data_IF_670309687426
#
_entry.id   IF_670309687426
#
_cell.length_a   1.000
_cell.length_b   1.000
_cell.length_c   1.000
_cell.angle_alpha   90.00
_cell.angle_beta   90.00
_cell.angle_gamma   90.00
#
_symmetry.space_group_name_H-M   'P 1'
#
loop_
_entity.id
_entity.type
_entity.pdbx_description
1 polymer ?
#
# COMPACT_ATOMS: atom_id res chain seq x y z
N UNK A 1 3.12 -23.17 -16.68
CA UNK A 1 2.07 -21.34 -16.64
C UNK A 1 2.93 -20.17 -17.19
N UNK A 2 1.71 -19.37 -18.44
CA UNK A 2 2.55 -18.27 -18.82
C UNK A 2 1.85 -17.20 -18.14
N UNK A 3 2.68 -16.44 -18.19
CA UNK A 3 2.52 -14.82 -17.77
C UNK A 3 2.46 -13.61 -18.92
N UNK A 4 1.42 -13.13 -19.38
CA UNK A 4 1.24 -12.25 -20.63
C UNK A 4 0.89 -10.84 -20.35
N UNK A 5 1.92 -9.89 -20.65
CA UNK A 5 2.01 -8.55 -20.86
C UNK A 5 1.65 -7.78 -22.11
N UNK A 6 0.79 -6.94 -22.16
CA UNK A 6 1.20 -5.96 -24.05
C UNK A 6 2.53 -5.39 -24.13
N UNK A 7 3.27 -5.15 -22.78
CA UNK A 7 3.77 -3.94 -23.10
C UNK A 7 5.72 -4.85 -22.88
N UNK A 8 5.87 -5.17 -23.73
CA UNK A 8 7.49 -5.60 -24.51
C UNK A 8 8.11 -5.50 -23.25
N UNK A 9 8.70 -4.25 -23.33
CA UNK A 9 9.51 -3.95 -22.10
C UNK A 9 9.76 -4.16 -20.50
N UNK A 10 7.89 -4.46 -20.32
CA UNK A 10 8.07 -5.49 -18.86
C UNK A 10 8.57 -6.72 -19.37
N UNK A 11 7.83 -7.51 -20.48
CA UNK A 11 8.52 -8.94 -20.73
C UNK A 11 9.70 -9.33 -20.85
N UNK A 12 10.66 -7.95 -21.25
CA UNK A 12 12.13 -8.10 -21.39
C UNK A 12 12.49 -8.21 -20.21
N UNK A 13 12.08 -7.25 -19.45
CA UNK A 13 12.43 -7.33 -17.77
C UNK A 13 12.59 -8.66 -16.87
N UNK A 14 10.70 -9.14 -17.22
CA UNK A 14 10.68 -9.90 -16.69
C UNK A 14 11.38 -11.92 -17.19
N UNK A 15 12.28 -11.40 -18.39
CA UNK A 15 12.72 -12.04 -19.01
C UNK A 15 14.52 -11.91 -18.80
N UNK A 16 14.88 -11.03 -17.99
CA UNK A 16 16.20 -10.54 -18.06
C UNK A 16 16.37 -11.32 -16.18
N UNK A 17 17.70 -10.78 -15.83
CA UNK A 17 18.33 -11.06 -14.24
C UNK A 17 18.14 -9.75 -13.90
N UNK A 18 17.38 -8.71 -14.16
CA UNK A 18 17.14 -7.24 -13.71
C UNK A 18 15.23 -7.53 -13.51
N UNK A 19 14.56 -8.11 -12.69
CA UNK A 19 12.72 -8.18 -12.49
C UNK A 19 12.56 -6.27 -12.55
N UNK A 20 11.36 -6.39 -12.98
CA UNK A 20 10.71 -5.04 -13.20
C UNK A 20 10.41 -4.42 -11.53
N UNK A 21 10.12 -5.23 -10.96
CA UNK A 21 9.67 -5.30 -9.13
C UNK A 21 10.52 -5.42 -8.08
N UNK A 22 11.02 -5.18 -6.77
CA UNK A 22 11.46 -5.86 -5.97
C UNK A 22 10.77 -6.31 -5.06
N UNK A 23 10.66 -7.60 -4.48
CA UNK A 23 9.83 -8.34 -3.25
C UNK A 23 10.96 -9.54 -2.70
N UNK A 24 11.01 -9.46 -2.09
CA UNK A 24 11.91 -10.15 -1.15
C UNK A 24 11.90 -11.78 -1.29
N UNK A 25 12.59 -12.59 -1.64
CA UNK A 25 12.37 -14.29 -2.55
C UNK A 25 11.92 -14.11 -3.95
N UNK A 26 11.25 -13.29 -4.31
CA UNK A 26 11.08 -13.11 -5.88
C UNK A 26 11.92 -13.78 -6.91
N UNK A 27 13.12 -13.00 -6.79
CA UNK A 27 14.65 -13.62 -7.69
C UNK A 27 14.67 -14.95 -7.73
N UNK A 28 14.44 -15.60 -6.75
CA UNK A 28 15.40 -17.01 -6.53
C UNK A 28 13.71 -18.08 -7.42
N UNK A 29 12.50 -17.54 -7.14
CA UNK A 29 11.77 -18.07 -7.25
C UNK A 29 11.26 -17.97 -9.07
N UNK A 30 11.53 -16.59 -9.41
CA UNK A 30 11.65 -16.55 -10.88
C UNK A 30 12.99 -17.18 -11.80
N UNK A 31 13.84 -17.29 -10.95
CA UNK A 31 15.19 -17.59 -12.29
C UNK A 31 14.79 -19.46 -11.43
N UNK A 32 14.53 -19.96 -10.78
CA UNK A 32 14.39 -21.44 -10.24
C UNK A 32 13.33 -22.24 -11.40
N UNK A 33 12.46 -21.22 -12.01
CA UNK A 33 11.00 -21.53 -12.51
C UNK A 33 10.69 -20.98 -14.01
N UNK A 34 12.23 -19.91 -14.38
CA UNK A 34 11.72 -19.31 -15.77
C UNK A 34 12.61 -20.13 -16.99
N UNK A 35 11.57 -20.65 -17.90
CA UNK A 35 11.71 -21.27 -19.24
C UNK A 35 11.58 -23.01 -18.87
N UNK A 36 11.38 -23.25 -17.68
CA UNK A 36 10.74 -24.44 -17.29
C UNK A 36 9.25 -24.51 -16.99
N UNK A 37 8.79 -23.85 -16.29
CA UNK A 37 7.53 -24.23 -16.38
C UNK A 37 6.96 -22.69 -15.92
N UNK A 38 7.49 -21.86 -15.64
CA UNK A 38 6.99 -20.11 -16.21
C UNK A 38 7.63 -19.89 -17.19
N UNK A 39 7.14 -19.01 -17.88
CA UNK A 39 7.20 -18.23 -19.15
C UNK A 39 6.44 -17.30 -18.99
N UNK A 40 7.37 -15.96 -19.95
CA UNK A 40 6.53 -14.70 -19.77
C UNK A 40 6.51 -14.49 -21.66
N UNK A 41 5.55 -14.12 -22.04
CA UNK A 41 5.46 -13.38 -23.49
C UNK A 41 4.48 -12.30 -23.68
N UNK A 42 4.66 -11.64 -24.73
CA UNK A 42 3.55 -10.61 -25.42
C UNK A 42 2.43 -11.40 -25.92
N UNK A 43 2.44 -12.60 -26.31
CA UNK A 43 1.57 -13.38 -27.38
C UNK A 43 0.36 -13.72 -26.47
N UNK A 44 -0.53 -13.05 -26.51
CA UNK A 44 -1.82 -13.03 -25.68
C UNK A 44 -2.48 -14.13 -26.22
N UNK A 45 -2.89 -14.28 -27.32
CA UNK A 45 -3.51 -15.04 -27.84
C UNK A 45 -3.32 -16.61 -27.95
N UNK A 46 -1.60 -16.75 -28.01
CA UNK A 46 -1.82 -18.28 -27.91
C UNK A 46 -1.95 -18.78 -26.87
N UNK A 47 -1.30 -18.07 -25.57
CA UNK A 47 -1.48 -18.26 -24.20
C UNK A 47 -3.06 -18.90 -24.07
N UNK A 48 -3.91 -17.24 -24.38
CA UNK A 48 -5.45 -17.78 -23.55
C UNK A 48 -5.85 -19.11 -24.75
N UNK A 49 -5.79 -18.85 -25.95
CA UNK A 49 -6.25 -20.00 -26.71
C UNK A 49 -5.52 -21.94 -25.79
N UNK A 50 -4.61 -21.85 -25.61
CA UNK A 50 -3.65 -22.56 -24.20
C UNK A 50 -4.63 -22.64 -23.30
N UNK A 51 -5.03 -21.83 -22.60
CA UNK A 51 -4.98 -22.08 -21.16
C UNK A 51 -6.89 -22.30 -21.24
N UNK A 52 -6.56 -23.23 -20.01
CA UNK A 52 -7.93 -23.66 -19.33
C UNK A 52 -8.95 -22.85 -18.04
N UNK A 53 -7.43 -22.31 -17.30
CA UNK A 53 -7.92 -21.39 -16.31
C UNK A 53 -7.10 -19.85 -16.52
N UNK A 54 -7.62 -19.17 -16.90
CA UNK A 54 -6.68 -17.77 -16.73
C UNK A 54 -7.29 -16.41 -15.28
N UNK A 55 -5.64 -16.38 -15.09
CA UNK A 55 -5.99 -15.41 -13.82
C UNK A 55 -6.36 -14.17 -14.49
N UNK A 56 -6.96 -13.14 -14.50
CA UNK A 56 -6.60 -11.71 -14.26
C UNK A 56 -6.31 -11.04 -13.73
N UNK A 57 -5.24 -10.51 -13.84
CA UNK A 57 -4.46 -9.88 -12.47
C UNK A 57 -3.83 -7.99 -13.29
N UNK A 58 -4.97 -7.49 -13.37
CA UNK A 58 -4.55 -6.03 -14.19
C UNK A 58 -4.78 -4.90 -13.35
N UNK A 59 -4.26 -3.61 -13.87
CA UNK A 59 -4.56 -2.72 -13.03
C UNK A 59 -5.90 -2.17 -12.66
N UNK A 60 -6.51 -1.62 -11.72
CA UNK A 60 -7.41 -0.84 -11.57
C UNK A 60 -7.65 0.40 -10.26
N UNK A 61 -6.96 1.22 -11.52
CA UNK A 61 -6.26 2.97 -11.02
C UNK A 61 -7.91 3.16 -10.32
N UNK A 62 -8.08 4.06 -9.58
CA UNK A 62 -8.71 5.34 -9.47
C UNK A 62 -9.12 6.40 -10.86
N UNK A 63 -10.06 6.18 -10.81
CA UNK A 63 -10.54 7.22 -12.12
C UNK A 63 -10.69 8.15 -12.16
N UNK A 64 -9.89 9.07 -13.35
CA UNK A 64 -9.03 10.36 -13.24
C UNK A 64 -10.13 11.28 -13.89
N UNK A 65 -10.90 10.93 -14.44
CA UNK A 65 -12.35 11.82 -15.14
C UNK A 65 -13.30 11.41 -15.33
N UNK A 66 -14.74 11.95 -15.57
CA UNK A 66 -15.79 11.72 -15.45
C UNK A 66 -16.51 11.24 -14.14
N UNK A 67 -17.84 10.53 -14.11
CA UNK A 67 -18.92 10.24 -12.74
C UNK A 67 -17.57 9.28 -12.36
N UNK A 68 -17.53 9.30 -10.97
CA UNK A 68 -17.06 8.94 -9.86
C UNK A 68 -15.46 9.30 -9.87
N UNK A 69 -14.97 10.40 -10.33
CA UNK A 69 -13.59 10.50 -10.31
C UNK A 69 -13.05 10.94 -9.30
N UNK A 70 -11.93 10.56 -8.83
CA UNK A 70 -11.37 10.50 -7.34
C UNK A 70 -11.74 9.63 -6.72
N UNK A 71 -12.65 8.28 -6.91
CA UNK A 71 -13.22 7.42 -6.08
C UNK A 71 -13.38 6.40 -6.64
N UNK A 72 -14.00 6.29 -7.18
CA UNK A 72 -14.20 5.03 -8.71
C UNK A 72 -13.50 4.22 -9.17
N UNK A 73 -13.16 2.99 -9.20
CA UNK A 73 -12.46 2.35 -9.12
C UNK A 73 -12.81 2.23 -11.53
N UNK A 74 -11.20 1.91 -12.16
CA UNK A 74 -11.26 2.42 -13.61
C UNK A 74 -11.41 0.88 -13.92
N UNK A 75 -11.88 0.33 -14.82
CA UNK A 75 -12.00 -1.14 -15.23
C UNK A 75 -11.77 -1.18 -16.57
N UNK A 76 -11.38 -0.39 -17.21
CA UNK A 76 -10.86 -0.11 -18.44
C UNK A 76 -9.94 -1.57 -18.72
N UNK A 77 -8.91 -1.71 -18.19
CA UNK A 77 -7.69 -2.83 -18.48
C UNK A 77 -8.91 -3.90 -18.23
N UNK A 78 -9.81 -4.26 -17.37
CA UNK A 78 -10.23 -5.76 -17.22
C UNK A 78 -11.28 -5.61 -18.38
N UNK A 79 -12.10 -4.68 -18.92
CA UNK A 79 -13.09 -4.81 -19.99
C UNK A 79 -12.51 -4.99 -21.12
N UNK A 80 -10.88 -4.45 -21.35
CA UNK A 80 -9.96 -4.76 -22.34
C UNK A 80 -9.64 -6.40 -22.00
N UNK A 81 -9.22 -6.82 -21.35
CA UNK A 81 -8.31 -7.96 -21.19
C UNK A 81 -10.02 -9.13 -21.54
N UNK A 82 -11.39 -8.55 -20.76
CA UNK A 82 -12.81 -9.88 -21.20
C UNK A 82 -12.85 -9.82 -23.07
N UNK A 83 -12.54 -9.21 -23.41
CA UNK A 83 -12.72 -8.87 -24.51
C UNK A 83 -11.86 -9.73 -25.96
N UNK A 84 -10.46 -9.28 -25.14
CA UNK A 84 -9.14 -10.49 -25.84
C UNK A 84 -9.44 -12.03 -25.61
N UNK A 85 -9.99 -12.19 -24.27
CA UNK A 85 -10.02 -13.84 -23.93
C UNK A 85 -11.44 -13.98 -24.23
N UNK A 86 -12.42 -12.93 -25.06
CA UNK A 86 -13.79 -13.63 -25.52
C UNK A 86 -13.44 -14.28 -26.84
N UNK A 87 -12.60 -13.08 -27.65
CA UNK A 87 -12.11 -12.97 -29.34
C UNK A 87 -11.16 -14.42 -29.28
N UNK A 88 -10.21 -14.57 -28.24
CA UNK A 88 -9.68 -15.91 -28.58
C UNK A 88 -9.74 -17.02 -27.91
N UNK A 89 -10.95 -17.01 -27.53
CA UNK A 89 -11.18 -18.31 -26.38
C UNK A 89 -12.33 -19.73 -27.40
N UNK A 90 -11.54 -20.62 -27.89
CA UNK A 90 -11.82 -21.85 -28.91
C UNK A 90 -12.81 -23.14 -27.60
N UNK A 91 -12.76 -22.90 -26.49
CA UNK A 91 -13.11 -23.52 -25.58
C UNK A 91 -13.25 -23.30 -24.33
N UNK A 92 -13.96 -23.91 -23.43
CA UNK A 92 -14.76 -23.77 -21.94
C UNK A 92 -13.37 -22.80 -21.66
N UNK A 93 -13.49 -21.44 -20.43
CA UNK A 93 -12.57 -21.28 -19.60
C UNK A 93 -12.74 -20.99 -18.40
N UNK A 94 -12.32 -21.34 -17.30
CA UNK A 94 -12.36 -20.65 -15.90
C UNK A 94 -11.96 -19.18 -15.98
N UNK A 95 -12.40 -18.28 -15.14
CA UNK A 95 -11.84 -17.20 -15.61
C UNK A 95 -11.37 -16.57 -14.19
N UNK A 96 -10.61 -16.25 -13.27
CA UNK A 96 -10.13 -16.06 -12.20
C UNK A 96 -9.87 -14.31 -12.11
N UNK A 97 -10.80 -13.68 -11.68
CA UNK A 97 -10.84 -12.44 -11.40
C UNK A 97 -9.40 -12.27 -9.70
N UNK A 98 -8.31 -11.35 -10.24
CA UNK A 98 -7.08 -11.56 -9.13
C UNK A 98 -7.54 -10.14 -8.71
N UNK A 99 -7.55 -9.35 -9.63
CA UNK A 99 -7.49 -8.06 -9.10
C UNK A 99 -8.20 -7.66 -8.70
N UNK A 100 -8.21 -6.38 -7.27
CA UNK A 100 -9.26 -5.61 -6.53
C UNK A 100 -10.12 -4.99 -7.13
N UNK A 101 -11.42 -5.65 -7.74
CA UNK A 101 -12.55 -4.62 -8.68
C UNK A 101 -13.74 -4.38 -7.26
N UNK A 102 -14.75 -3.50 -7.95
CA UNK A 102 -16.19 -3.23 -7.22
C UNK A 102 -17.16 -4.46 -7.11
N UNK A 103 -17.38 -5.12 -5.88
CA UNK A 103 -18.77 -5.63 -5.83
C UNK A 103 -19.66 -5.61 -7.59
N UNK A 104 -19.92 -6.72 -8.07
CA UNK A 104 -20.71 -7.06 -9.10
C UNK A 104 -19.86 -6.52 -10.35
N UNK A 105 -18.45 -6.89 -10.17
CA UNK A 105 -17.83 -6.77 -11.70
C UNK A 105 -17.46 -7.79 -12.64
N UNK A 106 -17.44 -9.08 -11.65
CA UNK A 106 -17.57 -10.02 -11.91
C UNK A 106 -19.37 -10.57 -12.91
N UNK A 107 -19.97 -10.01 -12.48
CA UNK A 107 -21.24 -10.32 -13.47
C UNK A 107 -21.23 -9.38 -15.12
N UNK A 108 -20.80 -8.04 -14.68
CA UNK A 108 -20.22 -7.12 -15.80
C UNK A 108 -19.61 -8.11 -16.79
N UNK A 109 -18.26 -8.75 -16.57
CA UNK A 109 -17.73 -8.87 -17.29
C UNK A 109 -18.05 -10.08 -18.01
N UNK A 110 -19.38 -10.90 -17.05
CA UNK A 110 -19.88 -12.19 -18.23
C UNK A 110 -20.58 -11.91 -19.11
N UNK A 111 -21.29 -10.29 -19.05
CA UNK A 111 -21.79 -10.04 -20.27
C UNK A 111 -20.83 -9.49 -21.47
N UNK A 112 -19.84 -8.86 -20.79
CA UNK A 112 -18.75 -8.82 -21.87
C UNK A 112 -18.50 -10.16 -22.89
N UNK A 113 -17.80 -11.16 -22.18
CA UNK A 113 -17.32 -12.04 -22.66
C UNK A 113 -18.25 -13.11 -23.12
N UNK A 114 -19.69 -13.09 -22.85
CA UNK A 114 -20.52 -13.90 -23.52
C UNK A 114 -20.98 -12.97 -24.68
N UNK A 115 -21.24 -11.74 -24.74
CA UNK A 115 -21.35 -10.68 -26.17
C UNK A 115 -20.27 -10.77 -27.11
N UNK A 116 -19.07 -10.65 -26.66
CA UNK A 116 -17.65 -10.75 -27.81
C UNK A 116 -17.51 -12.52 -28.21
N UNK A 117 -17.95 -13.24 -27.71
CA UNK A 117 -17.43 -14.75 -27.95
C UNK A 117 -17.22 -14.84 -29.52
N UNK A 118 -17.01 -15.55 -30.54
CA UNK A 118 -17.42 -15.46 -31.72
C UNK A 118 -18.02 -17.24 -31.90
N UNK A 119 -17.67 -18.20 -31.04
CA UNK A 119 -17.51 -19.29 -30.97
C UNK A 119 -18.90 -19.78 -30.01
N UNK A 120 -19.76 -20.45 -30.85
CA UNK A 120 -20.91 -20.78 -30.25
C UNK A 120 -20.55 -22.03 -29.00
N UNK A 121 -21.70 -22.34 -27.84
CA UNK A 121 -21.17 -23.43 -27.14
C UNK A 121 -19.60 -23.44 -26.46
N UNK A 122 -19.10 -22.09 -26.18
CA UNK A 122 -18.40 -21.82 -25.15
C UNK A 122 -18.66 -20.97 -24.57
N UNK A 123 -17.88 -21.99 -23.06
CA UNK A 123 -18.52 -20.92 -21.77
C UNK A 123 -17.91 -20.76 -20.79
N UNK A 124 -17.77 -19.69 -20.24
CA UNK A 124 -16.66 -18.90 -19.10
C UNK A 124 -17.50 -18.81 -17.66
N UNK A 125 -17.01 -19.51 -16.34
CA UNK A 125 -16.96 -19.72 -15.77
C UNK A 125 -16.42 -18.60 -14.61
N UNK A 126 -16.86 -17.71 -14.41
CA UNK A 126 -15.95 -16.40 -13.35
C UNK A 126 -15.73 -16.60 -12.11
N UNK A 127 -14.75 -16.79 -11.34
CA UNK A 127 -14.18 -16.93 -9.82
C UNK A 127 -13.84 -15.38 -9.69
N UNK A 128 -14.26 -15.08 -8.46
CA UNK A 128 -13.73 -13.99 -7.91
C UNK A 128 -12.33 -14.43 -6.69
N UNK A 129 -11.34 -14.57 -6.35
CA UNK A 129 -10.08 -15.00 -6.13
C UNK A 129 -8.95 -13.73 -5.82
N UNK A 130 -9.43 -13.28 -4.87
CA UNK A 130 -8.72 -11.86 -4.37
C UNK A 130 -7.38 -12.06 -3.38
N UNK A 131 -6.33 -11.21 -3.90
CA UNK A 131 -5.48 -11.80 -2.86
C UNK A 131 -5.18 -10.91 -1.64
N UNK A 132 -4.77 -11.42 -0.76
CA UNK A 132 -4.75 -10.66 0.26
C UNK A 132 -3.33 -10.36 1.14
N UNK A 133 -2.11 -10.67 0.10
CA UNK A 133 -0.70 -10.06 0.42
C UNK A 133 -0.25 -8.26 0.91
N UNK A 134 0.61 -8.60 1.33
CA UNK A 134 1.21 -7.48 1.71
C UNK A 134 2.86 -7.33 1.05
N UNK A 135 3.26 -6.23 0.46
CA UNK A 135 4.22 -6.20 -0.15
C UNK A 135 5.87 -5.77 0.84
N UNK A 136 6.68 -7.03 0.05
CA UNK A 136 7.67 -7.07 1.10
C UNK A 136 7.72 -8.52 2.05
N UNK A 137 6.45 -8.86 1.68
CA UNK A 137 5.86 -10.52 2.47
C UNK A 137 5.39 -11.54 1.53
N UNK A 138 5.13 -10.57 0.17
CA UNK A 138 4.22 -11.58 -0.86
C UNK A 138 4.73 -12.82 -1.01
N UNK A 139 5.60 -13.12 -0.77
CA UNK A 139 5.89 -14.58 -1.57
C UNK A 139 5.31 -15.26 -0.14
N UNK A 140 6.10 -14.58 1.30
CA UNK A 140 5.73 -15.79 2.64
C UNK A 140 4.21 -16.13 2.11
N UNK A 141 3.49 -14.96 2.23
CA UNK A 141 2.29 -14.92 2.09
C UNK A 141 1.34 -15.90 1.13
N UNK A 142 1.83 -16.14 0.07
CA UNK A 142 1.33 -16.78 -1.34
C UNK A 142 1.76 -18.31 -0.80
N UNK A 143 2.72 -18.50 -0.22
CA UNK A 143 3.46 -19.48 0.12
C UNK A 143 2.69 -20.75 1.64
N UNK A 144 2.01 -19.99 2.53
CA UNK A 144 1.82 -19.72 4.23
C UNK A 144 0.34 -19.34 3.98
N UNK A 145 -0.21 -18.54 3.12
CA UNK A 145 -1.40 -17.52 3.80
C UNK A 145 -2.07 -17.82 4.98
N UNK A 146 -2.59 -16.77 5.17
CA UNK A 146 -3.65 -17.36 6.33
C UNK A 146 -4.96 -17.50 6.05
N UNK A 147 -5.68 -17.33 4.45
CA UNK A 147 -6.83 -17.62 4.14
C UNK A 147 -6.29 -17.72 2.57
N UNK A 148 -6.53 -18.32 1.46
CA UNK A 148 -7.39 -18.51 0.04
C UNK A 148 -9.00 -18.25 0.13
N UNK A 149 -9.61 -17.06 -0.75
CA UNK A 149 -10.64 -17.35 -0.80
C UNK A 149 -11.15 -16.99 -2.46
N UNK A 150 -12.30 -18.10 -2.83
CA UNK A 150 -12.37 -18.20 -3.97
C UNK A 150 -13.94 -18.05 -3.82
N UNK A 151 -14.42 -17.00 -4.68
CA UNK A 151 -16.13 -16.32 -5.24
C UNK A 151 -16.48 -17.65 -6.39
N UNK A 152 -17.66 -17.76 -6.46
CA UNK A 152 -18.21 -18.31 -7.46
C UNK A 152 -19.46 -18.49 -7.35
N UNK A 153 -20.05 -18.77 -8.94
CA UNK A 153 -21.93 -19.05 -8.61
C UNK A 153 -22.13 -20.44 -7.93
N UNK A 154 -22.13 -20.24 -7.02
CA UNK A 154 -22.32 -22.17 -6.22
C UNK A 154 -23.37 -22.44 -6.06
N UNK A 155 -24.63 -21.45 -6.54
CA UNK A 155 -26.03 -21.94 -6.77
C UNK A 155 -25.98 -22.62 -8.19
N UNK A 156 -25.08 -23.67 -8.95
CA UNK A 156 -25.20 -24.19 -10.06
C UNK A 156 -23.98 -24.98 -10.22
N UNK A 157 -24.60 -26.14 -10.73
CA UNK A 157 -23.23 -27.16 -10.81
C UNK A 157 -21.81 -26.66 -11.70
N UNK A 158 -21.87 -26.12 -12.71
CA UNK A 158 -20.82 -25.45 -13.45
C UNK A 158 -20.10 -24.27 -12.24
N UNK A 159 -20.82 -23.48 -11.84
CA UNK A 159 -19.95 -22.55 -10.60
C UNK A 159 -19.12 -23.61 -9.63
N UNK A 160 -19.76 -24.37 -9.13
CA UNK A 160 -19.76 -25.64 -8.17
C UNK A 160 -18.55 -25.73 -8.50
N UNK A 161 -18.07 -26.87 -9.93
CA UNK A 161 -17.35 -27.20 -10.72
C UNK A 161 -16.31 -26.48 -10.43
N UNK A 162 -16.23 -25.30 -11.16
CA UNK A 162 -15.33 -24.39 -11.51
C UNK A 162 -14.43 -23.94 -10.12
N UNK A 163 -15.26 -24.07 -8.98
CA UNK A 163 -14.42 -23.19 -7.55
C UNK A 163 -13.79 -24.65 -7.05
N UNK A 164 -14.26 -25.91 -7.42
CA UNK A 164 -13.17 -26.90 -6.84
C UNK A 164 -12.47 -27.02 -7.67
N UNK A 165 -12.10 -27.34 -8.87
CA UNK A 165 -11.21 -26.64 -9.85
C UNK A 165 -10.14 -25.61 -9.21
N UNK A 166 -10.62 -24.86 -8.93
CA UNK A 166 -9.50 -23.36 -8.20
C UNK A 166 -8.79 -24.10 -7.00
N UNK A 167 -9.79 -24.74 -6.31
CA UNK A 167 -9.48 -25.09 -4.38
C UNK A 167 -8.30 -26.20 -4.69
N UNK A 168 -8.28 -27.13 -5.92
CA UNK A 168 -7.38 -27.97 -5.92
C UNK A 168 -6.54 -27.65 -6.41
N UNK A 169 -5.96 -26.44 -7.05
CA UNK A 169 -4.99 -25.58 -7.73
C UNK A 169 -4.17 -25.54 -6.40
N UNK A 170 -5.40 -24.71 -5.04
CA UNK A 170 -4.62 -24.10 -4.56
C UNK A 170 -4.12 -25.24 -3.35
N UNK A 171 -4.94 -26.22 -3.17
CA UNK A 171 -4.37 -27.69 -2.20
C UNK A 171 -3.44 -28.29 -2.57
N UNK A 172 -2.77 -27.80 -3.63
CA UNK A 172 -1.31 -28.56 -4.05
C UNK A 172 -0.13 -27.85 -2.38
N UNK A 173 -0.55 -27.07 -2.23
CA UNK A 173 0.39 -26.22 -1.06
C UNK A 173 0.18 -25.25 0.01
N UNK A 174 -1.51 -25.35 0.05
CA UNK A 174 -2.19 -24.63 1.36
C UNK A 174 -3.07 -26.04 1.70
N UNK A 175 -3.53 -25.83 3.23
CA UNK A 175 -4.05 -26.54 3.83
C UNK A 175 -5.79 -26.28 3.78
N UNK A 176 -6.48 -27.50 3.10
CA UNK A 176 -8.02 -27.10 3.02
C UNK A 176 -8.39 -26.34 3.38
N UNK A 177 -8.32 -26.35 5.14
CA UNK A 177 -9.10 -25.51 6.13
C UNK A 177 -8.84 -24.11 5.77
N UNK A 178 -7.99 -23.35 5.22
CA UNK A 178 -7.20 -22.46 4.81
C UNK A 178 -7.93 -21.97 3.65
N UNK A 179 -8.74 -22.78 2.72
CA UNK A 179 -9.21 -22.52 1.50
C UNK A 179 -10.69 -22.40 1.66
N UNK A 180 -11.02 -20.86 1.63
CA UNK A 180 -12.74 -20.54 1.95
C UNK A 180 -13.69 -20.54 0.89
N UNK A 181 -14.35 -20.99 0.69
CA UNK A 181 -15.34 -20.56 -0.34
C UNK A 181 -16.78 -19.50 -0.24
N UNK A 182 -17.22 -18.66 -1.25
CA UNK A 182 -18.03 -18.18 -0.62
C UNK A 182 -18.96 -17.76 -2.06
N UNK A 183 -20.14 -16.98 -1.84
CA UNK A 183 -20.48 -16.64 -3.31
C UNK A 183 -19.95 -15.09 -3.91
N UNK A 184 -20.30 -15.27 -5.18
CA UNK A 184 -19.02 -14.44 -6.32
C UNK A 184 -19.16 -13.00 -5.13
N UNK A 185 -19.99 -12.20 -5.18
CA UNK A 185 -20.34 -11.18 -4.62
C UNK A 185 -19.72 -11.05 -3.53
N UNK A 186 -20.12 -11.76 -2.36
CA UNK A 186 -19.16 -11.83 -0.69
C UNK A 186 -17.61 -11.53 -0.89
N UNK A 187 -16.95 -12.40 -2.27
CA UNK A 187 -15.74 -12.52 -2.30
C UNK A 187 -15.40 -11.23 -2.85
N UNK A 188 -15.63 -10.63 -3.62
CA UNK A 188 -15.80 -9.44 -4.14
C UNK A 188 -15.56 -8.17 -2.94
N UNK A 189 -16.29 -7.88 -2.11
CA UNK A 189 -16.78 -7.21 -1.16
C UNK A 189 -15.73 -7.39 -0.14
N UNK A 190 -15.55 -8.22 0.39
CA UNK A 190 -14.51 -8.87 1.32
C UNK A 190 -13.04 -8.23 1.30
N UNK A 191 -12.75 -8.50 -0.02
CA UNK A 191 -11.25 -7.78 -0.47
C UNK A 191 -11.26 -6.19 -0.06
N UNK A 192 -12.34 -5.16 -0.61
CA UNK A 192 -12.37 -4.53 -0.45
C UNK A 192 -12.39 -3.88 1.56
N UNK A 193 -13.26 -4.63 1.91
CA UNK A 193 -13.51 -4.54 3.39
C UNK A 193 -12.18 -4.87 4.23
N UNK A 194 -11.64 -6.20 3.87
CA UNK A 194 -10.60 -6.10 4.46
C UNK A 194 -9.42 -4.97 4.34
N UNK A 195 -9.25 -4.26 3.13
CA UNK A 195 -7.98 -3.13 3.34
C UNK A 195 -9.27 -1.82 3.88
N UNK A 196 -10.09 -1.82 3.67
CA UNK A 196 -10.45 -0.59 4.30
C UNK A 196 -10.89 -1.24 6.08
N UNK A 197 -10.79 -1.99 6.40
CA UNK A 197 -10.70 -2.09 8.30
C UNK A 197 -9.24 -2.12 8.50
N UNK A 198 -8.08 -2.98 7.90
CA UNK A 198 -6.72 -2.75 8.00
C UNK A 198 -6.58 -1.25 8.54
N UNK A 199 -6.75 -0.23 7.36
CA UNK A 199 -6.69 1.05 7.26
C UNK A 199 -7.37 1.62 8.11
N UNK A 200 -8.70 1.74 8.77
CA UNK A 200 -9.39 2.05 9.59
C UNK A 200 -8.84 1.69 11.25
N UNK A 201 -7.85 0.60 11.29
CA UNK A 201 -7.49 0.49 12.78
C UNK A 201 -5.78 1.46 12.58
N UNK A 202 -5.20 2.02 11.53
CA UNK A 202 -4.23 2.61 11.73
C UNK A 202 -4.75 3.72 11.83
N UNK A 203 -5.71 4.52 11.39
CA UNK A 203 -6.17 5.58 11.56
C UNK A 203 -7.28 5.89 13.12
N UNK A 204 -7.53 4.46 13.70
CA UNK A 204 -8.05 4.53 14.95
C UNK A 204 -6.95 4.66 15.94
N UNK A 205 -5.92 4.52 15.81
CA UNK A 205 -5.23 4.49 16.99
C UNK A 205 -3.74 5.73 16.92
N UNK A 206 -4.23 6.20 15.10
CA UNK A 206 -3.92 7.34 14.98
C UNK A 206 -4.36 8.69 15.38
N UNK A 207 -5.40 8.75 15.92
CA UNK A 207 -6.48 9.57 16.51
C UNK A 207 -6.66 9.05 18.27
N UNK A 208 -6.12 8.18 18.50
CA UNK A 208 -5.88 8.42 19.91
C UNK A 208 -4.97 8.59 20.11
N UNK A 209 -3.62 8.16 18.98
CA UNK A 209 -2.20 9.08 19.51
C UNK A 209 -2.05 10.35 20.04
N UNK A 210 -2.73 11.57 19.18
CA UNK A 210 -3.19 12.88 19.34
C UNK A 210 -4.11 13.28 20.42
N UNK A 211 -4.50 12.28 21.05
CA UNK A 211 -5.50 12.38 22.08
C UNK A 211 -4.10 11.95 23.61
N UNK A 212 -3.10 11.38 23.41
CA UNK A 212 -2.10 10.95 24.22
C UNK A 212 -1.57 12.10 24.47
N UNK A 213 -0.96 12.33 23.28
CA UNK A 213 -0.06 13.70 23.41
C UNK A 213 -0.41 14.91 24.30
N UNK A 214 -1.99 15.18 24.13
CA UNK A 214 -2.33 16.43 25.10
C UNK A 214 -2.70 15.78 26.58
N UNK A 215 -2.76 14.52 26.75
CA UNK A 215 -3.23 14.13 28.36
C UNK A 215 -1.56 13.30 28.93
N UNK A 216 -0.60 13.47 28.28
CA UNK A 216 0.29 12.91 28.48
C UNK A 216 0.59 11.15 28.77
N UNK A 217 -0.28 10.47 27.89
CA UNK A 217 -0.53 9.41 27.62
C UNK A 217 0.64 8.59 26.51
N UNK A 218 1.11 7.13 26.90
CA UNK A 218 2.19 6.54 25.79
C UNK A 218 1.14 5.90 24.99
N UNK A 219 1.34 6.34 23.70
CA UNK A 219 0.30 5.62 22.55
C UNK A 219 0.72 4.21 22.55
N UNK A 220 1.67 3.80 22.37
CA UNK A 220 2.26 2.53 22.42
C UNK A 220 1.99 1.79 23.75
N UNK A 221 1.84 2.45 24.85
CA UNK A 221 1.30 1.38 26.07
C UNK A 221 -0.22 1.26 25.97
N UNK A 222 -0.71 2.49 25.68
CA UNK A 222 -2.23 2.23 25.11
C UNK A 222 -2.52 0.87 23.95
N UNK A 223 -1.88 0.92 22.80
CA UNK A 223 -2.01 -0.13 21.77
C UNK A 223 -1.35 -1.41 22.48
N UNK A 224 -0.47 -1.29 23.30
CA UNK A 224 0.02 -2.77 23.75
C UNK A 224 -1.23 -3.03 24.78
N UNK A 225 -1.84 -2.94 25.56
CA UNK A 225 -2.87 -2.94 26.58
C UNK A 225 -4.32 -3.46 25.58
N UNK A 226 -4.49 -2.64 25.02
CA UNK A 226 -5.66 -3.05 24.10
C UNK A 226 -5.52 -4.25 22.70
N UNK A 227 -4.43 -4.30 22.86
CA UNK A 227 -3.99 -5.38 21.93
C UNK A 227 -4.03 -6.20 22.50
N UNK A 228 -3.70 -7.00 23.91
CA UNK A 228 -3.63 -8.27 24.45
C UNK A 228 -5.07 -8.86 24.96
N UNK A 229 -6.33 -8.15 24.45
CA UNK A 229 -7.84 -8.17 24.03
C UNK A 229 -7.55 -8.77 22.64
N UNK A 230 -7.89 -10.27 22.96
CA UNK A 230 -8.52 -11.44 22.03
C UNK A 230 -9.42 -11.09 21.12
N UNK A 231 -10.33 -9.67 21.22
CA UNK A 231 -11.00 -9.42 20.32
C UNK A 231 -10.82 -8.43 19.34
N UNK A 232 -9.35 -7.42 20.17
CA UNK A 232 -8.99 -6.59 19.22
C UNK A 232 -7.71 -7.18 18.09
N UNK A 233 -6.56 -7.78 19.55
CA UNK A 233 -5.84 -8.07 18.68
C UNK A 233 -4.60 -7.31 17.98
N UNK A 234 -2.95 -7.52 18.53
CA UNK A 234 -1.51 -5.99 18.34
C UNK A 234 -2.02 -5.73 17.08
N UNK A 235 -1.47 -6.68 15.75
CA UNK A 235 -1.84 -5.74 14.40
C UNK A 235 -2.02 -5.10 14.28
N UNK A 236 -2.19 -4.18 13.21
CA UNK A 236 -2.52 -2.58 13.05
C UNK A 236 -2.70 -1.32 13.89
N UNK A 237 -1.96 -1.39 15.13
CA UNK A 237 -1.86 -0.71 15.98
C UNK A 237 -0.85 0.41 16.15
N UNK A 238 0.42 0.37 15.68
CA UNK A 238 1.24 0.77 15.74
C UNK A 238 0.88 2.24 15.31
N UNK A 239 1.26 3.49 16.14
CA UNK A 239 0.75 4.81 15.69
C UNK A 239 2.06 5.54 14.44
N UNK A 240 1.71 5.90 14.00
CA UNK A 240 2.65 6.80 12.49
C UNK A 240 2.19 7.44 12.19
N UNK A 241 3.00 8.29 11.16
CA UNK A 241 2.73 9.77 10.10
C UNK A 241 1.75 9.67 9.37
N UNK A 242 1.14 8.26 9.10
CA UNK A 242 -0.24 7.79 8.61
C UNK A 242 0.07 6.65 7.80
N UNK A 243 -1.28 5.75 7.21
CA UNK A 243 -0.93 4.86 5.91
C UNK A 243 -1.08 5.42 4.47
N UNK A 244 0.35 4.80 3.81
CA UNK A 244 0.23 4.71 2.16
C UNK A 244 -0.05 3.22 2.05
N UNK A 245 0.69 3.22 -0.08
CA UNK A 245 0.41 2.39 -0.42
C UNK A 245 -0.67 2.37 -1.61
N UNK A 246 -0.65 1.49 -2.41
CA UNK A 246 -1.18 1.42 -3.85
C UNK A 246 -3.14 1.16 -3.16
N UNK A 247 -3.20 0.52 -2.25
CA UNK A 247 -4.27 -0.16 -1.98
C UNK A 247 -5.25 0.20 -1.12
N UNK A 248 -4.81 0.85 0.20
CA UNK A 248 -5.92 1.52 1.27
C UNK A 248 -6.63 2.50 0.49
N UNK A 249 -5.93 3.94 0.83
CA UNK A 249 -7.04 4.74 0.02
C UNK A 249 -7.86 4.76 -0.69
N UNK A 250 -7.31 3.92 -2.22
CA UNK A 250 -7.99 3.98 -3.25
C UNK A 250 -9.31 2.91 -3.02
N UNK A 251 -8.85 1.82 -2.17
CA UNK A 251 -10.06 0.60 -1.58
C UNK A 251 -11.12 1.62 -0.82
N UNK A 252 -10.86 2.20 0.13
CA UNK A 252 -11.70 2.89 0.65
C UNK A 252 -12.63 3.86 0.28
N UNK A 253 -11.91 4.84 -0.85
CA UNK A 253 -12.68 5.79 -1.29
C UNK A 253 -13.81 5.01 -2.44
N UNK A 254 -13.43 3.72 -2.97
CA UNK A 254 -14.12 3.18 -3.87
C UNK A 254 -15.11 2.32 -2.99
N UNK A 255 -15.13 1.54 -2.21
CA UNK A 255 -15.84 1.04 -0.84
C UNK A 255 -17.01 2.72 -0.68
N UNK A 256 -16.65 3.50 -0.35
CA UNK A 256 -17.49 4.36 0.35
C UNK A 256 -18.61 5.55 -1.23
N UNK A 257 -17.96 5.09 -2.32
CA UNK A 257 -18.54 5.21 -3.51
C UNK A 257 -19.37 3.71 -3.79
N UNK A 258 -19.30 3.25 -3.64
CA UNK A 258 -20.32 2.05 -3.67
C UNK A 258 -21.40 2.15 -2.91
N UNK A 259 -21.11 3.11 -1.88
CA UNK A 259 -22.34 3.05 -1.00
C UNK A 259 -23.52 4.48 -1.07
N UNK A 260 -22.32 5.56 -1.65
CA UNK A 260 -23.36 6.28 -2.05
C UNK A 260 -23.87 6.15 -3.56
N UNK A 261 -23.30 5.00 -4.12
CA UNK A 261 -24.51 4.88 -5.30
C UNK A 261 -25.21 4.00 -5.26
N UNK A 262 -25.24 3.54 -3.81
CA UNK A 262 -26.85 2.43 -2.94
C UNK A 262 -27.20 3.44 -1.91
N UNK A 263 -27.50 4.77 -2.37
CA UNK A 263 -27.73 6.23 -1.38
C UNK A 263 -27.99 5.36 0.67
N UNK A 264 -26.67 5.11 0.78
CA UNK A 264 -26.02 4.48 1.80
C UNK A 264 -25.06 5.88 2.24
N UNK A 265 -25.36 7.26 2.54
CA UNK A 265 -24.56 8.44 2.75
C UNK A 265 -24.01 8.16 4.01
N UNK A 266 -24.38 7.89 5.56
CA UNK A 266 -24.04 7.56 6.36
C UNK A 266 -22.82 6.31 6.39
N UNK A 267 -22.76 5.28 5.82
CA UNK A 267 -22.16 4.45 5.73
C UNK A 267 -20.98 4.98 4.54
N UNK A 268 -21.31 5.70 3.58
CA UNK A 268 -20.09 6.26 2.84
C UNK A 268 -19.03 7.55 3.46
N UNK A 269 -20.23 8.25 4.57
CA UNK A 269 -19.58 9.01 5.34
C UNK A 269 -18.33 8.48 6.80
N UNK A 270 -19.08 7.37 6.93
CA UNK A 270 -17.84 6.72 7.99
C UNK A 270 -16.70 6.05 7.26
N UNK A 271 -16.73 5.72 6.13
CA UNK A 271 -15.27 5.36 5.43
C UNK A 271 -14.61 6.28 5.05
N UNK A 272 -15.13 7.86 4.23
CA UNK A 272 -14.38 8.99 4.14
C UNK A 272 -13.99 9.36 5.61
N UNK A 273 -14.28 8.85 6.49
CA UNK A 273 -13.55 9.65 8.02
C UNK A 273 -12.58 9.35 8.11
N UNK A 274 -11.58 7.59 7.36
CA UNK A 274 -11.04 7.11 7.73
C UNK A 274 -10.06 7.46 7.53
N UNK A 275 -9.99 7.87 5.87
CA UNK A 275 -9.20 9.03 5.06
C UNK A 275 -8.56 9.93 5.61
N UNK A 276 -10.08 11.10 5.66
CA UNK A 276 -9.61 12.12 6.05
C UNK A 276 -9.04 12.04 7.74
N UNK A 277 -9.02 11.14 8.60
CA UNK A 277 -8.32 10.67 9.65
C UNK A 277 -6.68 10.93 9.65
N UNK A 278 -6.60 10.35 8.32
CA UNK A 278 -5.06 9.79 7.42
C UNK A 278 -4.66 11.52 7.31
N UNK A 279 -5.07 11.88 6.22
CA UNK A 279 -4.52 13.42 6.23
C UNK A 279 -4.55 14.44 7.23
N UNK A 280 -5.91 14.48 8.50
CA UNK A 280 -5.24 15.00 9.41
C UNK A 280 -4.05 14.50 10.26
N UNK A 281 -3.57 13.46 10.06
CA UNK A 281 -2.51 12.89 10.94
C UNK A 281 -1.14 13.47 10.12
N UNK A 282 -1.17 13.58 8.71
CA UNK A 282 0.10 13.76 8.05
C UNK A 282 -0.21 15.49 8.41
N UNK A 283 -0.96 16.11 7.97
CA UNK A 283 -0.97 17.94 8.58
C UNK A 283 -0.74 17.87 9.96
N UNK A 284 -0.93 17.16 10.84
CA UNK A 284 -0.36 17.87 12.15
C UNK A 284 1.02 17.45 12.53
N UNK A 285 1.32 16.30 11.90
CA UNK A 285 2.59 16.24 12.17
C UNK A 285 3.94 17.19 11.50
N UNK A 286 3.21 18.01 10.46
CA UNK A 286 3.99 19.08 9.63
C UNK A 286 3.74 20.53 10.69
N UNK A 287 2.65 20.52 11.53
CA UNK A 287 2.42 21.10 12.24
C UNK A 287 3.29 21.17 12.99
N UNK A 288 3.16 20.02 14.09
CA UNK A 288 4.34 20.05 14.91
C UNK A 288 5.85 20.31 14.64
N UNK A 289 6.14 20.04 13.63
CA UNK A 289 7.31 20.10 13.09
C UNK A 289 7.93 21.84 13.04
N UNK A 290 7.04 22.47 12.13
CA UNK A 290 6.96 23.95 12.17
C UNK A 290 7.15 24.92 13.92
N UNK A 291 6.05 24.11 14.20
CA UNK A 291 5.63 24.64 15.78
C UNK A 291 7.29 24.38 16.67
N UNK A 292 7.45 23.43 16.88
CA UNK A 292 8.64 23.05 17.90
C UNK A 292 10.25 23.62 17.17
N UNK A 293 10.11 23.97 15.75
CA UNK A 293 11.42 24.83 15.13
C UNK A 293 10.91 26.20 15.19
N UNK A 294 10.51 26.71 16.11
CA UNK A 294 10.32 28.23 16.12
C UNK A 294 9.09 28.66 15.72
N UNK A 295 8.07 28.35 14.86
CA UNK A 295 7.35 28.70 14.08
C UNK A 295 7.96 28.98 12.68
N UNK A 296 9.16 28.41 12.53
CA UNK A 296 9.30 28.55 11.17
C UNK A 296 10.37 27.73 10.77
N UNK A 297 10.13 27.02 9.24
CA UNK A 297 11.32 26.07 8.70
C UNK A 297 11.44 26.75 7.61
N UNK A 298 11.86 27.92 6.90
CA UNK A 298 12.43 28.67 5.68
C UNK A 298 13.34 28.31 5.76
N UNK A 299 14.03 27.93 4.91
CA UNK A 299 15.56 27.79 4.77
C UNK A 299 16.32 27.23 5.68
N UNK A 300 15.74 26.14 6.46
CA UNK A 300 16.29 25.22 7.44
C UNK A 300 16.31 23.75 6.35
N UNK A 301 17.36 23.33 6.37
CA UNK A 301 17.82 21.86 6.22
C UNK A 301 17.14 20.95 7.03
N UNK A 302 15.94 19.84 6.38
CA UNK A 302 15.49 19.11 6.83
C UNK A 302 15.79 17.94 6.29
N UNK A 303 16.56 16.81 7.43
CA UNK A 303 16.71 15.52 6.64
C UNK A 303 15.55 14.63 6.63
N UNK A 304 15.16 14.36 5.71
CA UNK A 304 13.99 13.55 5.45
C UNK A 304 14.61 11.99 5.36
N UNK A 305 13.93 11.07 6.47
CA UNK A 305 14.86 9.55 6.50
C UNK A 305 13.69 8.48 5.87
N UNK A 306 13.37 7.70 4.78
CA UNK A 306 12.21 7.24 4.05
C UNK A 306 11.27 7.86 3.20
N UNK A 307 11.11 7.12 1.89
CA UNK A 307 10.20 8.05 1.10
C UNK A 307 8.86 6.97 0.85
N UNK A 308 9.20 5.53 0.88
CA UNK A 308 8.64 4.45 0.92
C UNK A 308 7.45 4.42 1.92
N UNK A 309 6.49 3.90 1.27
CA UNK A 309 5.52 4.12 2.29
C UNK A 309 5.85 3.17 3.65
N UNK A 310 6.37 2.60 3.69
CA UNK A 310 7.01 0.86 4.94
C UNK A 310 7.96 -0.01 3.97
N UNK A 311 8.77 -0.21 4.88
CA UNK A 311 10.37 -0.57 4.99
C UNK A 311 9.99 -1.80 4.00
N UNK A 312 11.31 -2.76 3.47
CA UNK A 312 11.16 -3.64 2.07
C UNK A 312 10.40 -3.58 1.25
N UNK A 313 10.33 -2.53 0.73
CA UNK A 313 9.72 -2.27 -0.83
C UNK A 313 9.95 -0.83 -1.27
N UNK A 314 9.88 -0.64 -2.38
CA UNK A 314 10.45 0.80 -3.30
C UNK A 314 9.15 1.41 -3.72
N UNK A 315 7.87 1.19 -3.10
CA UNK A 315 6.66 1.58 -3.58
C UNK A 315 6.55 2.73 -2.55
N UNK A 316 6.18 3.90 -3.44
CA UNK A 316 6.19 5.04 -2.96
C UNK A 316 4.62 5.77 -3.62
N UNK A 317 3.63 5.00 -3.95
CA UNK A 317 1.97 5.41 -3.78
C UNK A 317 1.34 5.97 -2.51
N UNK A 318 1.01 6.85 -2.32
CA UNK A 318 0.11 7.13 -1.36
C UNK A 318 1.01 7.56 -0.34
N UNK A 319 2.45 7.35 -0.17
CA UNK A 319 3.22 7.50 0.95
C UNK A 319 3.13 9.19 1.59
N UNK A 320 2.74 9.00 3.09
CA UNK A 320 2.33 10.25 4.01
C UNK A 320 4.08 11.09 3.73
N UNK A 321 5.21 10.50 3.29
CA UNK A 321 6.18 11.25 2.87
C UNK A 321 5.96 12.18 1.68
N UNK A 322 4.96 12.38 0.84
CA UNK A 322 4.97 13.29 0.05
C UNK A 322 4.27 14.42 0.60
N UNK A 323 2.67 14.09 1.08
CA UNK A 323 2.06 14.91 1.82
C UNK A 323 2.96 15.90 3.00
N UNK A 324 3.63 15.09 3.71
CA UNK A 324 4.61 15.80 4.75
C UNK A 324 5.69 16.72 4.17
N UNK A 325 6.58 16.54 3.23
CA UNK A 325 6.91 16.62 2.21
C UNK A 325 7.07 18.34 1.57
N UNK A 326 5.82 18.13 0.96
CA UNK A 326 4.99 19.37 -0.01
C UNK A 326 4.45 20.26 1.32
N UNK A 327 4.08 19.41 2.38
CA UNK A 327 3.69 20.83 3.71
C UNK A 327 4.84 21.57 4.03
N UNK A 328 5.97 20.89 4.24
CA UNK A 328 7.21 21.36 5.05
C UNK A 328 8.07 22.55 3.67
N UNK A 329 7.55 22.11 2.60
CA UNK A 329 8.02 22.95 1.26
C UNK A 329 7.45 24.37 1.42
N UNK A 330 5.93 24.33 1.44
CA UNK A 330 5.24 25.21 1.27
C UNK A 330 5.25 26.21 2.28
N UNK A 331 6.10 25.51 3.94
CA UNK A 331 6.45 26.83 4.78
C UNK A 331 8.40 26.82 4.56
N UNK A 332 8.61 26.59 3.51
CA UNK A 332 10.17 27.33 2.93
C UNK A 332 11.49 26.72 3.68
N UNK A 333 11.01 25.08 4.02
CA UNK A 333 11.96 24.07 4.19
C UNK A 333 12.83 23.61 2.83
N UNK A 334 14.01 23.24 3.23
CA UNK A 334 14.85 22.26 2.06
C UNK A 334 15.33 21.17 2.66
N UNK A 335 14.94 19.99 1.90
CA UNK A 335 14.63 18.58 2.22
C UNK A 335 15.52 17.77 1.54
N UNK A 336 16.94 17.21 2.36
CA UNK A 336 17.47 15.98 2.43
C UNK A 336 17.14 15.45 2.40
N UNK A 337 16.57 14.63 1.28
CA UNK A 337 15.92 12.98 1.39
C UNK A 337 16.88 11.90 1.35
N UNK A 338 16.71 11.01 1.97
CA UNK A 338 17.24 9.89 1.67
C UNK A 338 16.14 8.24 1.69
N UNK A 339 16.39 7.49 1.10
CA UNK A 339 15.50 6.09 0.95
C UNK A 339 16.89 5.08 0.55
N UNK A 340 16.49 4.06 1.18
CA UNK A 340 17.42 2.70 0.60
C UNK A 340 16.82 2.02 -0.48
N UNK A 341 15.62 2.30 -0.63
CA UNK A 341 15.16 1.77 -1.96
C UNK A 341 14.05 2.57 -3.37
N UNK A 342 14.02 3.81 -2.74
CA UNK A 342 13.45 4.52 -4.05
C UNK A 342 14.45 5.55 -4.42
N UNK A 343 14.38 5.22 -5.90
CA UNK A 343 15.37 5.95 -6.73
C UNK A 343 15.19 7.86 -6.70
N UNK A 344 16.14 8.50 -7.06
CA UNK A 344 15.71 9.90 -6.85
C UNK A 344 14.71 9.87 -8.18
N UNK A 345 14.57 9.62 -9.47
CA UNK A 345 14.08 9.33 -10.52
C UNK A 345 12.28 9.36 -10.17
N UNK A 346 12.30 7.83 -8.93
CA UNK A 346 10.77 7.87 -8.99
C UNK A 346 10.62 9.10 -7.87
N UNK A 347 11.36 9.65 -6.87
CA UNK A 347 10.67 10.85 -5.86
C UNK A 347 10.71 12.15 -6.66
N UNK A 348 11.35 12.01 -8.15
CA UNK A 348 11.04 13.37 -9.14
C UNK A 348 10.10 13.34 -9.62
N UNK A 349 9.32 11.88 -10.20
CA UNK A 349 8.15 11.27 -10.82
C UNK A 349 6.58 12.38 -9.88
N UNK A 350 7.05 11.64 -8.49
CA UNK A 350 5.91 11.55 -7.08
C UNK A 350 5.72 13.08 -7.01
N UNK A 351 6.87 13.70 -6.61
CA UNK A 351 7.25 15.33 -6.49
C UNK A 351 6.39 16.13 -7.44
N UNK A 352 6.93 16.05 -8.70
CA UNK A 352 7.30 17.42 -10.04
C UNK A 352 8.38 17.67 -9.38
N UNK A 353 8.71 18.64 -10.69
CA UNK A 353 9.89 19.48 -11.17
C UNK A 353 9.71 20.64 -9.89
N UNK A 354 8.53 21.17 -9.70
CA UNK A 354 8.58 22.32 -8.99
C UNK A 354 9.37 22.53 -7.53
N UNK A 355 8.46 21.19 -6.68
CA UNK A 355 8.78 20.53 -5.54
C UNK A 355 10.60 19.73 -5.26
N UNK A 356 11.45 19.65 -6.76
CA UNK A 356 12.42 19.10 -6.45
C UNK A 356 13.58 20.07 -6.60
N UNK A 357 12.76 21.42 -6.82
CA UNK A 357 13.96 22.76 -6.06
C UNK A 357 14.06 22.93 -5.01
N UNK A 358 13.01 22.29 -4.43
CA UNK A 358 13.47 22.51 -2.61
C UNK A 358 13.90 20.68 -1.92
N UNK A 359 14.38 20.03 -3.27
CA UNK A 359 14.69 18.48 -2.49
C UNK A 359 15.96 18.37 -2.94
N UNK A 360 17.06 17.58 -2.31
CA UNK A 360 18.19 16.87 -2.72
C UNK A 360 18.31 15.34 -2.31
N UNK A 361 17.91 14.36 -3.47
CA UNK A 361 18.09 13.20 -2.97
C UNK A 361 19.56 13.18 -2.96
N UNK A 362 20.60 12.16 -1.65
CA UNK A 362 21.64 11.66 -1.22
C UNK A 362 21.27 10.07 -1.16
N UNK A 363 22.42 9.43 -1.66
CA UNK A 363 22.82 7.94 -1.90
C UNK A 363 23.35 7.53 -0.89
N UNK A 364 23.71 8.56 0.42
CA UNK A 364 24.19 7.70 1.98
C UNK A 364 23.64 9.06 2.94
N UNK A 365 22.70 8.58 3.75
CA UNK A 365 22.10 9.09 4.72
C UNK A 365 22.94 9.81 5.77
N UNK A 366 24.08 9.93 5.70
CA UNK A 366 25.41 10.82 6.56
C UNK A 366 25.46 11.88 5.57
N UNK A 367 25.16 12.51 4.73
CA UNK A 367 25.80 13.46 3.83
C UNK A 367 23.80 13.93 3.39
N UNK A 368 23.13 13.79 3.69
CA UNK A 368 21.66 13.82 3.69
C UNK A 368 21.66 14.80 5.64
N UNK A 369 22.22 14.32 6.44
CA UNK A 369 22.00 14.63 7.58
C UNK A 369 22.87 15.49 8.28
N UNK A 370 24.34 15.91 7.83
CA UNK A 370 24.87 16.72 7.84
C UNK A 370 24.49 18.13 7.77
N UNK A 371 24.89 19.27 8.68
CA UNK A 371 24.37 20.31 8.09
C UNK A 371 22.99 20.63 8.46
N UNK A 372 22.05 19.21 8.66
CA UNK A 372 20.83 19.36 9.04
C UNK A 372 20.45 20.13 10.44
N UNK A 373 18.97 20.53 10.26
CA UNK A 373 18.34 21.18 11.48
C UNK A 373 17.41 20.69 12.50
N UNK A 374 16.79 19.53 11.17
CA UNK A 374 16.21 18.45 11.94
C UNK A 374 16.66 17.29 11.11
N UNK A 375 16.01 16.22 11.90
CA UNK A 375 15.68 14.34 10.95
C UNK A 375 14.02 14.33 11.47
N UNK A 376 13.46 13.37 9.88
CA UNK A 376 12.25 13.35 9.90
C UNK A 376 12.06 12.07 9.58
N UNK A 377 11.78 10.90 10.55
CA UNK A 377 11.65 9.76 10.14
C UNK A 377 10.42 9.21 9.38
N UNK A 378 10.39 8.92 8.21
CA UNK A 378 8.82 8.76 7.65
C UNK A 378 8.71 7.59 7.01
N UNK A 379 9.78 6.34 7.30
CA UNK A 379 9.72 5.14 6.77
C UNK A 379 10.35 4.21 8.10
N UNK A 380 9.74 2.94 8.46
CA UNK A 380 10.60 2.08 9.68
C UNK A 380 11.73 1.48 8.67
N UNK A 381 12.85 1.42 8.04
CA UNK A 381 13.68 1.06 7.83
C UNK A 381 14.58 0.68 8.94
N UNK A 382 14.81 -0.60 9.34
CA UNK A 382 15.32 -1.05 10.13
C UNK A 382 16.60 -0.62 10.69
N UNK A 383 17.72 -0.37 9.40
CA UNK A 383 19.10 0.14 9.39
C UNK A 383 18.83 1.39 10.20
N UNK A 384 17.73 2.47 10.09
CA UNK A 384 17.77 3.94 10.74
C UNK A 384 18.03 3.70 12.58
N UNK A 385 17.66 2.73 12.86
CA UNK A 385 17.85 1.84 14.64
C UNK A 385 19.44 1.91 14.82
N UNK A 386 20.51 1.43 13.73
CA UNK A 386 21.77 1.35 13.72
C UNK A 386 22.66 2.25 13.48
N UNK A 387 21.80 3.47 13.07
CA UNK A 387 22.88 4.74 12.74
C UNK A 387 23.71 5.36 14.50
N UNK A 388 24.97 5.78 14.04
CA UNK A 388 25.16 6.64 15.34
C UNK A 388 24.78 7.86 15.43
N UNK A 389 23.51 7.94 16.39
CA UNK A 389 23.30 9.07 16.85
C UNK A 389 23.53 10.29 17.32
N UNK A 390 25.20 9.78 18.14
CA UNK A 390 26.25 10.58 18.71
C UNK A 390 26.69 10.90 18.01
N UNK A 391 27.23 10.87 16.33
CA UNK A 391 28.04 11.21 15.74
C UNK A 391 27.10 12.22 14.93
N UNK A 392 26.00 11.46 14.13
CA UNK A 392 24.86 12.70 13.83
C UNK A 392 24.50 13.38 14.23
N UNK A 393 24.36 13.88 15.97
CA UNK A 393 24.23 14.53 16.52
C UNK A 393 25.45 15.90 16.47
N UNK A 394 26.90 15.63 16.31
CA UNK A 394 27.81 16.60 16.25
C UNK A 394 27.79 17.27 14.91
N UNK A 395 27.59 16.59 13.71
CA UNK A 395 27.07 17.31 12.58
C UNK A 395 25.88 18.09 12.57
N UNK A 396 24.74 17.79 13.00
CA UNK A 396 23.64 18.78 12.59
C UNK A 396 23.79 20.25 13.19
N UNK A 397 23.20 21.22 12.83
CA UNK A 397 23.06 22.21 13.22
C UNK A 397 21.99 22.12 15.17
N UNK A 398 22.75 23.30 15.83
CA UNK A 398 22.17 23.02 17.40
C UNK A 398 20.72 24.17 17.18
N UNK A 399 19.65 24.26 18.32
CA UNK A 399 19.43 22.83 18.96
C UNK A 399 19.15 21.84 17.54
N UNK A 400 19.29 20.70 17.74
CA UNK A 400 19.16 19.05 17.00
C UNK A 400 17.69 18.98 17.28
N UNK A 401 16.76 18.37 16.28
CA UNK A 401 15.35 17.93 16.29
C UNK A 401 15.58 16.53 15.60
N UNK A 402 14.63 16.07 16.22
CA UNK A 402 14.53 14.42 15.73
C UNK A 402 12.77 14.26 16.19
N UNK A 403 11.83 14.11 14.92
CA UNK A 403 10.29 14.01 14.79
C UNK A 403 9.96 12.51 13.90
N UNK A 404 10.07 11.63 14.66
CA UNK A 404 10.00 10.25 14.70
C UNK A 404 8.70 9.87 14.49
N UNK A 405 8.49 9.76 13.21
CA UNK A 405 7.24 9.31 12.40
C UNK A 405 6.63 8.22 12.50
N UNK A 406 7.35 7.02 13.18
CA UNK A 406 6.99 5.74 12.58
C UNK A 406 7.80 5.19 14.19
N UNK A 407 7.64 6.00 15.34
CA UNK A 407 8.39 5.74 16.86
C UNK A 407 9.22 4.59 16.48
N UNK A 408 10.36 4.60 15.84
CA UNK A 408 11.18 3.70 15.88
C UNK A 408 12.58 3.45 16.50
N UNK A 409 12.82 4.58 16.81
CA UNK A 409 14.25 5.10 17.86
C UNK A 409 13.98 5.14 19.08
N UNK A 410 15.32 4.69 19.84
CA UNK A 410 14.78 5.23 20.81
C UNK A 410 15.44 6.64 21.55
N UNK A 411 14.20 7.03 22.01
CA UNK A 411 13.91 8.19 22.08
C UNK A 411 14.85 9.19 23.50
N UNK A 412 14.85 7.91 24.40
CA UNK A 412 15.43 8.38 25.87
C UNK A 412 16.85 8.69 25.54
N UNK A 413 17.65 7.38 24.63
CA UNK A 413 18.59 7.37 24.34
C UNK A 413 18.81 8.86 23.23
N UNK A 414 18.14 9.39 22.10
CA UNK A 414 18.36 10.56 21.51
C UNK A 414 18.21 11.78 22.59
N UNK A 415 17.55 11.89 23.64
CA UNK A 415 17.37 12.86 24.08
C UNK A 415 18.68 12.96 25.48
N UNK A 416 19.19 11.54 25.94
CA UNK A 416 20.53 11.74 26.89
C UNK A 416 21.53 12.27 25.84
N UNK A 417 21.74 12.17 24.23
CA UNK A 417 22.36 12.59 23.91
C UNK A 417 22.33 14.14 23.08
N UNK A 418 21.29 14.74 23.54
CA UNK A 418 21.28 16.04 23.52
C UNK A 418 20.19 16.71 22.01
N UNK A 419 19.50 15.96 21.74
CA UNK A 419 17.97 16.24 20.53
C UNK A 419 17.55 16.28 21.39
N UNK A 420 16.79 17.20 20.83
CA UNK A 420 15.08 17.62 21.31
C UNK A 420 14.23 16.53 20.10
N UNK A 421 13.59 15.71 21.19
CA UNK A 421 12.80 14.46 20.73
C UNK A 421 11.51 14.73 20.77
N UNK A 422 10.80 14.32 19.33
CA UNK A 422 9.02 14.59 19.12
C UNK A 422 8.92 13.08 18.71
N UNK A 423 8.08 12.49 19.23
CA UNK A 423 7.57 11.19 19.01
C UNK A 423 6.21 10.71 18.83
N UNK A 424 5.59 10.58 17.94
CA UNK A 424 4.34 10.38 17.40
C UNK A 424 3.61 9.62 18.58
N UNK A 425 2.61 10.36 19.35
CA UNK A 425 1.40 9.83 20.85
C UNK A 425 1.90 9.80 21.45
N UNK A 426 3.30 10.10 22.59
CA UNK A 426 4.64 9.95 23.26
C UNK A 426 4.40 11.09 24.01
N UNK A 427 4.01 11.18 25.47
CA UNK A 427 4.41 12.67 26.14
C UNK A 427 5.47 13.72 25.40
N UNK A 428 4.74 14.68 25.60
CA UNK A 428 5.97 15.88 24.58
C UNK A 428 6.79 16.18 25.42
N UNK A 429 8.31 16.26 24.76
CA UNK A 429 9.79 16.98 25.37
C UNK A 429 9.10 18.33 26.14
N UNK A 430 9.61 18.60 27.32
CA UNK A 430 9.48 19.70 28.52
C UNK A 430 9.81 21.39 27.25
N UNK A 431 10.67 21.29 26.15
CA UNK A 431 10.99 22.38 25.34
C UNK A 431 9.95 22.20 24.58
N UNK A 432 9.47 21.54 23.95
CA UNK A 432 8.19 21.46 23.07
C UNK A 432 7.13 22.00 23.44
N UNK A 433 6.68 21.63 24.97
CA UNK A 433 5.69 22.41 25.63
C UNK A 433 5.63 23.87 26.09
N UNK A 434 6.93 24.53 25.92
CA UNK A 434 7.01 25.61 26.27
C UNK A 434 6.96 26.46 24.73
N UNK A 435 7.25 25.81 23.88
CA UNK A 435 6.60 26.58 22.84
C UNK A 435 5.23 26.88 21.74
N UNK A 436 3.91 25.94 22.77
CA UNK A 436 3.07 25.94 22.46
C UNK A 436 1.70 27.09 23.09
N UNK A 437 2.92 27.87 24.22
CA UNK A 437 2.62 29.31 25.03
C UNK A 437 2.93 30.29 24.73
N UNK A 438 3.59 30.86 23.29
CA UNK A 438 4.17 31.36 22.67
C UNK A 438 3.35 32.18 21.56
#
# INVERSE_FOLDING_TARGET
MTVVDLNQQRIDAWNSDNLPIYEPGLDEVVKACRGKNLFFSTDCEAAIRAAQCIFVSVNTPTKKTGLGKGKAADLTYWESAARNIAAWSTSDKIIVEKSTVPVRTAEAIEKVLLRNCPQEGVHFDILSNPEFLAEGTAIDDLTMPDRVLIGGKIENDRGTAACAALCEVYANWVPKERILTANLWSAELSKLTANAMLAQRISSINAISALCECTGADVSQVSFAIGKDSRIGPKFLNASVGFGGSCFQKDILNLAYICECHGLQEVADYWYSVVGMNDYQKTRFVKRVVSAMFNTIRNKKIAMLGFAFKKDTGDTRETPAIDVAHGMIEDGAKIALFDPQVPEEQVRMDMGEEAMKSITCYSKPTEALKDAHAVTIMTEWDEFKTYDWRAIYEVMHKPAFVFDGRNILDHAHLSEIGFIVYALGKPIDPFLKSAEGA
#
